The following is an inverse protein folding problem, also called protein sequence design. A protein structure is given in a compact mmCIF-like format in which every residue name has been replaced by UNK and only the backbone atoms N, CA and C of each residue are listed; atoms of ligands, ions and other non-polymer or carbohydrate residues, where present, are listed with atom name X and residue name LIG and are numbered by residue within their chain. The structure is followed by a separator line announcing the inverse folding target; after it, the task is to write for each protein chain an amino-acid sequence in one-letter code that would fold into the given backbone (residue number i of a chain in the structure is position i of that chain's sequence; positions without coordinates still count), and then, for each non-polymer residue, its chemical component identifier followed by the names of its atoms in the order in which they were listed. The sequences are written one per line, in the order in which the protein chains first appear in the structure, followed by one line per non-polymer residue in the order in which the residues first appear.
data_IF_261669743725
#
_entry.id   IF_261669743725
#
_cell.length_a   1.000
_cell.length_b   1.000
_cell.length_c   1.000
_cell.angle_alpha   90.00
_cell.angle_beta   90.00
_cell.angle_gamma   90.00
#
_symmetry.space_group_name_H-M   'P 1'
#
loop_
_entity.id
_entity.type
_entity.pdbx_description
1 polymer ?
#
# COMPACT_ATOMS: atom_id res chain seq x y z
N UNK A 1 -11.51 0.32 23.57
CA UNK A 1 -12.22 1.42 22.30
C UNK A 1 -9.96 1.94 22.37
N UNK A 2 -10.12 2.09 21.04
CA UNK A 2 -8.67 2.60 20.41
C UNK A 2 -8.64 3.98 21.36
N UNK A 3 -7.81 4.88 21.84
CA UNK A 3 -7.89 6.08 22.06
C UNK A 3 -7.93 7.04 21.28
N UNK A 4 -8.66 8.52 21.48
CA UNK A 4 -8.49 9.17 20.40
C UNK A 4 -7.40 9.50 19.85
N UNK A 5 -6.36 9.76 20.16
CA UNK A 5 -4.96 9.98 19.45
C UNK A 5 -4.63 9.16 18.25
N UNK A 6 -4.65 7.79 18.97
CA UNK A 6 -4.51 7.26 17.54
C UNK A 6 -5.67 7.00 16.53
N UNK A 7 -6.65 7.40 16.42
CA UNK A 7 -7.09 7.77 15.45
C UNK A 7 -7.45 8.85 14.61
N UNK A 8 -7.03 9.65 15.79
CA UNK A 8 -6.30 10.97 15.05
C UNK A 8 -4.91 10.74 13.70
N UNK A 9 -4.50 10.20 14.34
CA UNK A 9 -3.01 9.66 14.11
C UNK A 9 -3.12 8.99 13.19
N UNK A 10 -4.11 8.09 12.70
CA UNK A 10 -4.48 6.66 11.91
C UNK A 10 -5.22 8.08 10.33
N UNK A 11 -5.97 9.07 10.92
CA UNK A 11 -6.45 9.52 9.84
C UNK A 11 -5.45 10.82 9.08
N UNK A 12 -4.31 10.79 9.62
CA UNK A 12 -3.56 11.63 9.10
C UNK A 12 -2.65 10.77 8.47
N UNK A 13 -2.52 9.69 8.76
CA UNK A 13 -1.45 8.96 8.19
C UNK A 13 -2.47 8.32 6.39
N UNK A 14 -3.75 7.90 6.73
CA UNK A 14 -4.58 7.70 5.59
C UNK A 14 -4.04 8.75 4.86
N UNK A 15 -4.63 10.23 5.03
CA UNK A 15 -4.70 11.62 4.34
C UNK A 15 -3.57 11.55 3.40
N UNK A 16 -2.39 11.34 4.13
CA UNK A 16 -0.89 11.67 3.13
C UNK A 16 -0.70 10.36 2.30
N UNK A 17 -0.91 9.29 3.09
CA UNK A 17 -1.14 8.13 2.03
C UNK A 17 -2.26 8.49 0.87
N UNK A 18 -2.96 8.92 0.94
CA UNK A 18 -3.81 8.63 -0.19
C UNK A 18 -3.49 9.87 -1.44
N UNK A 19 -3.67 11.25 -0.32
CA UNK A 19 -2.53 11.93 -1.76
C UNK A 19 -1.48 11.21 -2.59
N UNK A 20 -0.61 10.98 -1.47
CA UNK A 20 0.84 10.06 -2.75
C UNK A 20 0.12 9.46 -3.34
N UNK A 21 -0.81 8.20 -2.54
CA UNK A 21 -1.26 7.42 -3.72
C UNK A 21 -1.89 7.58 -5.37
N UNK A 22 -2.79 8.86 -4.76
CA UNK A 22 -3.63 9.77 -6.14
C UNK A 22 -2.57 10.51 -7.20
N UNK A 23 -1.50 10.78 -6.58
CA UNK A 23 -0.19 11.29 -7.17
C UNK A 23 0.90 10.52 -7.77
N UNK A 24 1.23 9.63 -7.52
CA UNK A 24 2.15 8.60 -7.88
C UNK A 24 1.29 7.00 -8.57
N UNK A 25 0.48 6.65 -7.81
CA UNK A 25 0.12 5.73 -8.31
C UNK A 25 0.19 4.38 -7.32
N UNK A 26 0.97 4.58 -6.37
CA UNK A 26 1.85 3.75 -5.88
C UNK A 26 1.07 3.16 -4.92
N UNK A 27 -0.39 2.99 -4.55
CA UNK A 27 -1.32 2.36 -3.72
C UNK A 27 -0.67 2.81 -1.97
N UNK A 28 -0.50 4.14 -2.11
CA UNK A 28 -0.51 4.52 -0.43
C UNK A 28 0.51 3.56 0.25
N UNK A 29 0.47 2.14 0.57
CA UNK A 29 1.05 1.18 1.28
C UNK A 29 2.54 1.37 1.80
N UNK A 30 3.08 2.42 0.66
CA UNK A 30 4.33 2.39 0.84
C UNK A 30 4.44 3.20 2.13
N UNK A 31 3.44 4.11 2.17
CA UNK A 31 3.76 5.15 3.15
C UNK A 31 2.90 4.54 4.63
N UNK A 32 2.00 4.13 4.62
CA UNK A 32 1.25 3.71 5.26
C UNK A 32 1.57 2.49 6.22
N UNK A 33 2.01 1.45 5.77
CA UNK A 33 2.87 0.14 6.86
C UNK A 33 3.98 0.81 7.91
N UNK A 34 5.19 1.35 7.21
CA UNK A 34 6.22 2.11 8.41
C UNK A 34 5.26 3.21 8.80
N UNK A 35 4.73 3.65 8.49
CA UNK A 35 3.69 5.09 9.81
C UNK A 35 2.87 4.29 10.77
N UNK A 36 2.09 3.05 10.38
CA UNK A 36 1.87 2.37 11.46
C UNK A 36 2.73 1.52 12.81
N UNK A 37 3.83 1.13 11.47
CA UNK A 37 5.07 0.51 12.86
C UNK A 37 5.96 1.33 13.80
N UNK A 38 5.84 2.53 13.14
CA UNK A 38 7.04 3.72 13.73
C UNK A 38 5.92 4.29 14.51
N UNK A 39 4.86 4.64 14.20
CA UNK A 39 4.11 5.58 15.20
C UNK A 39 3.28 4.96 15.96
N UNK A 40 2.49 4.03 15.56
CA UNK A 40 1.60 3.18 16.25
C UNK A 40 2.11 2.08 16.97
N UNK A 41 3.38 1.78 16.76
CA UNK A 41 3.90 0.48 17.26
C UNK A 41 3.22 -0.55 16.91
N UNK A 42 2.57 -0.80 15.52
CA UNK A 42 2.14 -1.95 15.12
C UNK A 42 2.96 -3.00 15.13
N UNK A 43 2.82 -4.29 14.78
CA UNK A 43 3.41 -5.47 14.54
C UNK A 43 3.11 -5.50 12.92
N UNK A 44 4.29 -5.99 11.98
CA UNK A 44 4.16 -5.49 10.98
C UNK A 44 3.37 -6.41 10.47
N UNK A 45 3.05 -7.58 10.77
CA UNK A 45 1.69 -8.74 10.26
C UNK A 45 0.33 -7.50 10.28
N UNK A 46 0.39 -6.85 11.47
CA UNK A 46 -0.97 -6.19 11.96
C UNK A 46 -0.84 -4.91 10.82
N UNK A 47 0.26 -4.44 10.68
CA UNK A 47 0.55 -2.83 9.94
C UNK A 47 -0.12 -3.37 8.53
N UNK A 48 -0.01 -4.10 7.70
CA UNK A 48 0.50 -4.73 6.37
C UNK A 48 -1.04 -5.04 6.10
N UNK A 49 -1.92 -5.97 7.16
CA UNK A 49 -2.86 -6.31 6.98
C UNK A 49 -4.01 -4.96 7.26
N UNK A 50 -4.09 -3.76 8.35
CA UNK A 50 -5.07 -2.64 8.50
C UNK A 50 -4.25 -1.85 7.03
N UNK A 51 -3.23 -2.18 6.55
CA UNK A 51 -2.88 -0.97 5.40
C UNK A 51 -3.45 -1.60 3.90
N UNK A 52 -3.83 -2.57 4.26
CA UNK A 52 -4.88 -3.42 2.84
C UNK A 52 -6.56 -2.84 3.12
N UNK A 53 -7.00 -2.92 4.14
CA UNK A 53 -8.23 -2.15 4.16
C UNK A 53 -8.31 -1.14 3.44
N UNK A 54 -7.71 -0.64 4.08
CA UNK A 54 -7.64 1.40 3.63
C UNK A 54 -6.69 1.51 1.72
N UNK A 55 -6.19 0.55 1.44
CA UNK A 55 -5.94 0.64 0.01
C UNK A 55 -6.85 -0.01 -1.20
N UNK A 56 -7.69 -1.19 -0.75
CA UNK A 56 -8.34 -1.46 -1.63
C UNK A 56 -9.57 -0.53 -1.67
N UNK A 57 -10.61 -0.33 -1.02
CA UNK A 57 -11.66 0.04 -0.81
C UNK A 57 -11.57 1.71 -1.16
N UNK A 58 -11.17 2.34 -0.63
CA UNK A 58 -11.18 3.81 -0.55
C UNK A 58 -10.78 4.78 -1.60
N UNK A 59 -9.24 4.28 -1.38
CA UNK A 59 -8.05 4.51 -2.28
C UNK A 59 -7.83 4.21 -3.66
N UNK A 60 -8.10 2.95 -4.04
CA UNK A 60 -7.84 2.20 -5.36
C UNK A 60 -9.14 3.05 -5.86
N UNK A 61 -10.43 2.69 -5.56
CA UNK A 61 -11.60 3.15 -6.44
C UNK A 61 -11.68 4.78 -6.84
N UNK A 62 -11.66 6.18 -5.60
CA UNK A 62 -11.51 6.74 -6.22
C UNK A 62 -10.64 7.52 -7.22
N UNK A 63 -9.44 6.62 -7.41
CA UNK A 63 -7.96 6.80 -7.96
C UNK A 63 -8.33 6.29 -9.69
N UNK A 64 -8.97 5.15 -9.46
CA UNK A 64 -9.20 4.48 -10.86
C UNK A 64 -10.45 5.56 -11.47
N UNK A 65 -11.36 5.98 -10.51
CA UNK A 65 -12.64 6.24 -11.07
C UNK A 65 -12.13 8.15 -11.30
N UNK A 66 -11.28 8.18 -11.29
CA UNK A 66 -10.96 10.07 -11.78
C UNK A 66 -9.87 9.94 -12.53
N UNK A 67 -9.12 8.74 -12.93
CA UNK A 67 -8.21 8.62 -14.10
C UNK A 67 -9.25 7.96 -15.33
N UNK A 68 -10.04 7.08 -14.83
CA UNK A 68 -11.36 6.27 -16.03
C UNK A 68 -11.83 7.60 -16.57
N UNK A 69 -12.19 8.38 -16.00
CA UNK A 69 -12.76 9.98 -16.06
C UNK A 69 -11.94 10.46 -17.29
N UNK A 70 -10.81 11.06 -17.12
CA UNK A 70 -9.52 11.40 -17.81
C UNK A 70 -9.29 10.62 -19.07
N UNK A 71 -9.81 9.28 -19.29
CA UNK A 71 -9.82 8.77 -20.54
C UNK A 71 -8.06 7.82 -20.01
N UNK A 72 -7.69 7.83 -19.13
CA UNK A 72 -5.98 7.26 -19.12
C UNK A 72 -6.32 5.69 -18.56
N UNK A 73 -7.24 5.12 -18.84
CA UNK A 73 -7.28 3.79 -18.38
C UNK A 73 -7.86 2.76 -19.06
N UNK A 74 -6.94 1.76 -19.75
CA UNK A 74 -6.85 0.81 -20.25
C UNK A 74 -7.55 -0.34 -19.59
N UNK A 75 -8.66 -0.47 -19.32
CA UNK A 75 -9.56 -1.87 -18.64
C UNK A 75 -9.13 -2.83 -19.30
N UNK A 76 -8.89 -3.30 -20.08
CA UNK A 76 -8.03 -4.18 -20.29
C UNK A 76 -7.31 -5.16 -19.76
N UNK A 77 -6.23 -4.12 -19.83
CA UNK A 77 -4.77 -4.48 -19.04
C UNK A 77 -5.13 -4.08 -17.86
N UNK A 78 -5.27 -3.76 -17.47
CA UNK A 78 -5.88 -3.28 -15.67
C UNK A 78 -6.51 -4.81 -15.23
N UNK A 79 -7.34 -5.41 -15.86
CA UNK A 79 -8.07 -6.65 -15.63
C UNK A 79 -6.97 -7.55 -15.56
N UNK A 80 -6.49 -7.89 -16.44
CA UNK A 80 -5.50 -8.54 -16.46
C UNK A 80 -4.51 -8.64 -15.67
N UNK A 81 -4.29 -7.49 -15.43
CA UNK A 81 -3.29 -6.97 -13.70
C UNK A 81 -4.22 -7.51 -12.62
N UNK A 82 -5.19 -7.05 -12.61
CA UNK A 82 -6.15 -7.73 -11.08
C UNK A 82 -6.38 -9.15 -10.88
N UNK A 83 -6.35 -10.19 -12.20
CA UNK A 83 -6.54 -11.38 -12.23
C UNK A 83 -5.24 -11.85 -11.68
N UNK A 84 -4.22 -11.64 -11.99
CA UNK A 84 -2.97 -12.10 -11.70
C UNK A 84 -2.64 -11.99 -9.87
N UNK A 85 -3.23 -10.81 -9.62
CA UNK A 85 -2.94 -10.10 -8.24
C UNK A 85 -3.52 -11.08 -7.63
N UNK A 86 -5.39 -11.38 -8.00
CA UNK A 86 -6.66 -12.46 -7.16
C UNK A 86 -5.96 -13.35 -7.06
N UNK A 87 -4.61 -14.06 -7.86
CA UNK A 87 -4.58 -15.57 -7.77
C UNK A 87 -2.96 -15.56 -6.83
N UNK A 88 -2.39 -14.82 -6.74
CA UNK A 88 -1.27 -14.65 -6.18
C UNK A 88 -1.08 -13.93 -5.13
N UNK A 89 -1.91 -13.06 -4.42
CA UNK A 89 -1.69 -12.25 -3.48
C UNK A 89 -1.57 -13.08 -1.93
N UNK A 90 -2.73 -13.87 -2.27
CA UNK A 90 -2.73 -15.14 -1.29
C UNK A 90 -1.41 -16.01 -0.95
N UNK A 91 -1.00 -16.39 -1.98
CA UNK A 91 0.14 -17.13 -1.48
C UNK A 91 1.41 -15.73 -1.43
N UNK A 92 1.61 -14.84 -1.64
CA UNK A 92 2.53 -13.84 -1.20
C UNK A 92 2.25 -13.58 0.33
N UNK A 93 0.51 -13.38 0.17
CA UNK A 93 0.43 -13.14 2.09
C UNK A 93 1.08 -14.02 3.25
N UNK A 94 0.63 -15.54 3.14
CA UNK A 94 0.97 -16.70 3.26
C UNK A 94 2.50 -16.80 3.34
N UNK A 95 3.24 -16.26 2.03
CA UNK A 95 4.75 -16.39 2.63
C UNK A 95 5.49 -15.35 2.93
N UNK A 96 4.91 -13.94 3.17
CA UNK A 96 5.32 -12.77 4.30
C UNK A 96 4.81 -13.86 5.44
N UNK A 97 3.43 -13.65 5.52
CA UNK A 97 3.12 -14.31 7.54
C UNK A 97 4.04 -15.79 7.62
N UNK A 98 4.81 -16.28 6.85
CA UNK A 98 5.65 -17.01 7.52
C UNK A 98 7.38 -16.49 7.56
N UNK A 99 7.54 -15.59 7.07
CA UNK A 99 8.61 -15.18 7.08
C UNK A 99 8.94 -14.01 8.27
N UNK A 100 9.62 -13.99 9.00
CA UNK A 100 10.26 -13.31 10.11
C UNK A 100 10.38 -11.57 9.89
N UNK A 101 9.47 -10.73 10.81
CA UNK A 101 9.21 -9.74 10.87
C UNK A 101 10.26 -8.47 10.39
N UNK A 102 12.09 -8.96 10.52
CA UNK A 102 13.18 -8.72 9.69
C UNK A 102 13.07 -8.56 8.60
N UNK A 103 12.88 -9.98 7.91
CA UNK A 103 13.24 -9.84 6.54
C UNK A 103 12.08 -9.27 5.61
N UNK A 104 10.81 -9.12 6.10
CA UNK A 104 9.99 -8.77 5.30
C UNK A 104 10.31 -7.40 5.02
N UNK A 105 10.35 -6.48 6.19
CA UNK A 105 10.53 -4.97 6.31
C UNK A 105 12.44 -5.12 5.56
N UNK A 106 12.95 -5.80 5.76
CA UNK A 106 14.54 -5.31 4.94
C UNK A 106 13.66 -5.63 3.13
N UNK A 107 13.82 -7.07 3.03
CA UNK A 107 13.13 -7.01 1.66
C UNK A 107 12.38 -5.90 1.14
N UNK A 108 11.14 -5.26 1.60
CA UNK A 108 10.26 -4.07 0.87
C UNK A 108 11.81 -2.84 1.32
N UNK A 109 12.27 -2.76 1.71
CA UNK A 109 12.87 -1.37 2.18
C UNK A 109 14.50 -2.03 0.54
N UNK A 110 14.92 -3.00 0.38
CA UNK A 110 15.49 -2.89 -0.88
C UNK A 110 14.77 -3.06 -2.39
N UNK A 111 13.48 -3.45 -1.70
CA UNK A 111 13.04 -2.84 -3.21
C UNK A 111 12.36 -1.71 -3.23
N UNK A 112 12.31 -0.79 -2.31
CA UNK A 112 11.87 0.31 -2.70
C UNK A 112 13.31 1.56 -3.07
N UNK A 113 14.73 1.12 -2.66
CA UNK A 113 15.66 1.84 -2.77
C UNK A 113 16.14 1.24 -4.08
N UNK A 114 15.51 0.40 -4.90
CA UNK A 114 15.69 -0.06 -6.36
C UNK A 114 15.28 0.61 -6.81
N UNK A 115 13.70 0.78 -6.61
CA UNK A 115 12.35 1.42 -7.43
C UNK A 115 13.21 2.79 -7.68
N UNK A 116 13.36 3.39 -6.23
CA UNK A 116 13.80 4.89 -6.53
C UNK A 116 15.26 5.19 -7.03
N UNK A 117 16.21 4.57 -6.93
CA UNK A 117 17.41 4.54 -8.07
C UNK A 117 16.89 4.58 -9.71
N UNK A 118 15.95 3.42 -10.26
CA UNK A 118 15.52 3.40 -11.40
C UNK A 118 14.56 4.67 -11.36
N UNK A 119 13.65 5.33 -10.73
CA UNK A 119 12.69 6.62 -10.84
C UNK A 119 14.04 8.03 -11.31
N UNK A 120 14.98 7.84 -10.22
CA UNK A 120 15.94 9.27 -10.21
C UNK A 120 16.62 8.82 -11.32
N UNK A 121 17.14 8.36 -12.21
CA UNK A 121 17.99 7.64 -13.67
C UNK A 121 16.94 7.36 -14.72
N UNK A 122 15.65 7.25 -14.53
CA UNK A 122 15.03 7.22 -15.93
C UNK A 122 14.73 8.40 -16.59
#
# INVERSE_FOLDING_TARGET
MPDLMVMLTALLIGGTAGIASGLFGIGGGIIIVPMLIFFLKFSSSKAIGTSLTSMLLPVGILAVMKYYKAGDVDLKVGLAIAAGIFVTAFFGAKLGLSLGNVWVTRGFGILLLLVSLKLIFS
#
